data_IF_835587201994
#
_entry.id   IF_835587201994
#
_cell.length_a   1.000
_cell.length_b   1.000
_cell.length_c   1.000
_cell.angle_alpha   90.00
_cell.angle_beta   90.00
_cell.angle_gamma   90.00
#
_symmetry.space_group_name_H-M   'P 1'
#
loop_
_entity.id
_entity.type
_entity.pdbx_description
1 polymer ?
#
# COMPACT_ATOMS: atom_id res chain seq x y z
N UNK A 1 -5.29 1.36 -15.16
CA UNK A 1 -4.34 1.85 -14.74
C UNK A 1 -3.50 1.35 -12.86
N UNK A 2 -2.47 1.36 -12.75
CA UNK A 2 -1.87 0.91 -11.76
C UNK A 2 -1.44 2.00 -10.93
N UNK A 3 -1.75 1.63 -9.59
CA UNK A 3 -1.78 2.65 -8.26
C UNK A 3 -0.51 1.90 -7.56
N UNK A 4 0.80 2.25 -7.42
CA UNK A 4 1.80 1.73 -6.83
C UNK A 4 2.02 3.25 -5.71
N UNK A 5 2.05 2.67 -3.99
CA UNK A 5 2.70 2.66 -2.94
C UNK A 5 3.61 1.82 -2.45
N UNK A 6 4.78 2.90 -2.46
CA UNK A 6 6.46 2.27 -1.53
C UNK A 6 6.59 3.39 -0.68
N UNK A 7 6.83 2.14 0.26
CA UNK A 7 6.82 2.66 1.85
C UNK A 7 8.05 2.08 2.58
N UNK A 8 9.15 3.10 3.42
CA UNK A 8 9.80 2.52 3.89
C UNK A 8 8.93 3.18 5.36
N UNK A 9 9.45 1.99 6.13
CA UNK A 9 9.04 2.08 7.69
C UNK A 9 10.40 1.93 8.54
N UNK A 10 9.90 2.83 10.13
CA UNK A 10 11.21 2.81 10.75
C UNK A 10 12.14 1.74 11.01
N UNK A 11 13.19 2.21 11.76
CA UNK A 11 14.09 0.93 11.70
C UNK A 11 13.49 -0.44 12.89
N UNK A 12 12.41 -0.15 13.48
CA UNK A 12 12.23 -0.46 14.86
C UNK A 12 10.68 -1.61 14.29
N UNK A 13 10.54 -0.90 13.08
CA UNK A 13 9.14 -2.31 12.69
C UNK A 13 9.52 -3.45 11.72
N UNK A 14 8.82 -4.33 12.47
CA UNK A 14 9.15 -5.53 12.09
C UNK A 14 8.23 -5.96 10.33
N UNK A 15 9.13 -6.21 9.46
CA UNK A 15 7.90 -5.97 8.33
C UNK A 15 7.16 -7.09 8.02
N UNK A 16 7.98 -8.74 8.56
CA UNK A 16 6.96 -9.65 8.69
C UNK A 16 5.86 -9.34 9.78
N UNK A 17 5.74 -8.71 10.59
CA UNK A 17 4.26 -8.45 11.32
C UNK A 17 3.47 -7.60 11.03
N UNK A 18 3.71 -6.75 10.26
CA UNK A 18 3.15 -5.87 9.58
C UNK A 18 2.44 -6.23 8.10
N UNK A 19 3.33 -7.14 7.36
CA UNK A 19 2.46 -6.93 6.28
C UNK A 19 1.42 -8.05 5.95
N UNK A 20 1.16 -8.70 6.70
CA UNK A 20 -0.46 -10.09 6.70
C UNK A 20 -1.26 -8.83 6.79
N UNK A 21 -1.47 -7.57 7.87
CA UNK A 21 -2.51 -7.25 8.20
C UNK A 21 -2.48 -5.84 7.09
N UNK A 22 -1.37 -5.64 6.47
CA UNK A 22 -1.51 -4.50 5.20
C UNK A 22 -1.83 -5.12 3.86
N UNK A 23 -1.87 -6.56 3.98
CA UNK A 23 -2.73 -7.09 3.07
C UNK A 23 -4.55 -7.22 3.03
N UNK A 24 -4.44 -7.75 4.70
CA UNK A 24 -5.66 -7.75 4.33
C UNK A 24 -6.63 -6.72 4.72
N UNK A 25 -6.07 -5.43 4.88
CA UNK A 25 -6.46 -4.33 4.66
C UNK A 25 -7.24 -3.98 3.30
N UNK A 26 -5.95 -3.70 2.21
CA UNK A 26 -6.08 -3.85 0.86
C UNK A 26 -6.42 -4.57 0.21
N UNK A 27 -6.66 -5.88 0.58
CA UNK A 27 -7.23 -6.68 -0.05
C UNK A 27 -9.18 -6.41 0.11
N UNK A 28 -9.63 -5.44 1.28
CA UNK A 28 -10.54 -5.16 1.36
C UNK A 28 -11.44 -3.98 -0.01
N UNK A 29 -10.26 -3.71 -0.35
CA UNK A 29 -10.61 -2.51 -1.79
C UNK A 29 -11.17 -3.26 -3.26
N UNK A 30 -11.06 -4.32 -3.21
CA UNK A 30 -11.56 -5.19 -3.69
C UNK A 30 -13.13 -5.44 -4.08
N UNK A 31 -13.70 -4.77 -2.55
CA UNK A 31 -15.17 -4.22 -3.15
C UNK A 31 -15.63 -3.06 -3.29
N UNK A 32 -14.45 -2.00 -4.16
CA UNK A 32 -14.74 -1.00 -4.43
C UNK A 32 -14.94 -1.63 -6.11
N UNK A 33 -15.63 -0.99 -6.82
CA UNK A 33 -15.81 -0.87 -8.65
C UNK A 33 -14.76 -0.85 -8.91
N UNK A 34 -14.22 -1.21 -10.19
CA UNK A 34 -13.50 -0.94 -10.60
C UNK A 34 -11.30 -1.44 -10.16
N UNK A 35 -11.89 -1.41 -9.23
CA UNK A 35 -11.09 -2.66 -8.63
C UNK A 35 -10.70 -3.73 -8.90
N UNK A 36 -9.78 -4.29 -9.74
CA UNK A 36 -9.34 -5.30 -10.52
C UNK A 36 -8.90 -6.15 -9.75
N UNK A 37 -7.05 -5.54 -9.00
CA UNK A 37 -6.22 -6.40 -8.47
C UNK A 37 -5.53 -5.88 -7.45
N UNK A 38 -5.09 -6.52 -6.06
CA UNK A 38 -4.41 -5.92 -5.43
C UNK A 38 -2.87 -7.00 -5.15
N UNK A 39 -1.96 -6.75 -5.47
CA UNK A 39 -0.42 -7.50 -4.69
C UNK A 39 0.25 -6.17 -3.80
N UNK A 40 0.95 -7.00 -2.70
CA UNK A 40 1.53 -6.73 -2.27
C UNK A 40 2.89 -7.59 -1.90
N UNK A 41 3.79 -6.50 -2.01
CA UNK A 41 5.70 -7.12 -2.16
C UNK A 41 5.98 -6.41 -1.80
N UNK A 42 7.14 -6.89 -0.72
CA UNK A 42 8.28 -6.68 0.12
C UNK A 42 9.41 -7.44 -0.38
N UNK A 43 10.32 -6.17 -0.11
CA UNK A 43 12.05 -5.70 -0.19
C UNK A 43 12.82 -7.46 -0.20
N UNK A 44 13.44 -7.59 -1.06
CA UNK A 44 14.19 -8.83 -1.06
C UNK A 44 15.92 -8.13 -0.26
N UNK A 45 15.85 -6.79 -0.43
CA UNK A 45 17.41 -6.44 -0.24
C UNK A 45 17.29 -5.14 0.82
N UNK A 46 18.22 -5.34 1.82
CA UNK A 46 18.34 -4.54 2.54
C UNK A 46 19.48 -3.76 2.77
N UNK A 47 19.29 -2.55 1.99
CA UNK A 47 20.12 -1.53 1.66
C UNK A 47 19.57 -0.11 2.05
N UNK A 48 20.05 0.77 2.85
CA UNK A 48 19.89 2.51 2.63
C UNK A 48 19.15 3.12 1.68
N UNK A 49 18.95 2.55 0.52
CA UNK A 49 18.51 3.18 -0.16
C UNK A 49 17.68 2.40 -1.23
N UNK A 50 16.58 1.47 -0.26
CA UNK A 50 15.77 0.71 -0.76
C UNK A 50 14.29 0.86 -0.08
N UNK A 51 13.02 0.79 -0.23
CA UNK A 51 12.23 0.86 0.42
C UNK A 51 11.57 -0.78 0.79
N UNK A 52 10.91 -0.97 2.00
CA UNK A 52 10.32 -1.58 2.26
C UNK A 52 9.76 -2.80 1.93
N UNK A 53 8.77 -2.12 1.41
CA UNK A 53 7.14 -2.90 0.94
C UNK A 53 6.56 -2.07 -0.54
N UNK A 54 5.92 -2.61 -1.09
CA UNK A 54 5.15 -1.98 -2.52
C UNK A 54 3.24 -2.76 -2.28
N UNK A 55 2.50 -1.65 -2.22
CA UNK A 55 1.26 -2.04 -2.73
C UNK A 55 1.21 -1.91 -4.61
N UNK A 56 0.77 -2.59 -5.25
CA UNK A 56 -0.15 -2.43 -6.87
C UNK A 56 -1.11 -2.68 -6.55
N UNK A 57 -2.19 -1.42 -7.24
CA UNK A 57 -3.62 -2.03 -7.23
C UNK A 57 -3.55 -1.44 -8.66
N UNK A 58 -4.35 -2.53 -9.29
CA UNK A 58 -4.84 -2.48 -10.93
C UNK A 58 -6.04 -1.87 -10.72
N UNK A 59 -6.72 -0.79 -11.39
CA UNK A 59 -7.53 -0.25 -10.80
C UNK A 59 -8.08 1.04 -11.74
N UNK A 60 -9.54 1.07 -12.17
CA UNK A 60 -9.85 2.37 -13.12
C UNK A 60 -9.49 3.98 -12.21
N UNK A 61 -9.56 5.06 -12.83
CA UNK A 61 -9.36 6.37 -12.59
C UNK A 61 -10.37 6.87 -11.23
N UNK A 62 -11.58 6.19 -11.63
CA UNK A 62 -12.50 6.47 -10.85
C UNK A 62 -12.39 5.88 -9.69
N UNK A 63 -12.33 4.27 -9.51
CA UNK A 63 -11.92 3.75 -8.29
C UNK A 63 -10.97 4.29 -7.77
N UNK A 64 -9.72 4.25 -8.20
CA UNK A 64 -8.84 5.53 -7.41
C UNK A 64 -9.35 6.52 -6.93
N UNK A 65 -10.00 7.52 -7.13
CA UNK A 65 -10.74 8.14 -6.21
C UNK A 65 -11.11 7.87 -5.33
N UNK A 66 -12.63 7.26 -5.24
CA UNK A 66 -13.23 6.37 -4.37
C UNK A 66 -12.25 5.54 -3.26
N UNK A 67 -11.26 4.93 -3.92
CA UNK A 67 -10.42 4.65 -2.74
C UNK A 67 -10.04 5.54 -1.80
N UNK A 68 -9.39 6.57 -2.58
CA UNK A 68 -8.47 7.84 -1.52
C UNK A 68 -9.18 8.39 -0.88
N UNK A 69 -10.57 8.29 -0.92
CA UNK A 69 -11.95 8.57 0.09
C UNK A 69 -12.33 7.90 0.97
N UNK A 70 -11.66 6.34 1.07
CA UNK A 70 -12.86 5.56 1.71
C UNK A 70 -11.98 5.06 2.75
N UNK A 71 -12.49 4.36 3.31
CA UNK A 71 -12.76 4.03 5.05
C UNK A 71 -11.22 3.09 4.90
N UNK A 72 -10.97 2.51 4.00
CA UNK A 72 -9.56 1.54 3.72
C UNK A 72 -8.48 2.72 3.96
N UNK A 73 -8.58 3.41 2.83
CA UNK A 73 -7.75 4.40 2.60
C UNK A 73 -7.65 5.49 4.15
N UNK A 74 -8.89 5.91 5.11
CA UNK A 74 -8.24 6.35 5.99
C UNK A 74 -7.81 5.12 7.47
N UNK A 75 -8.35 4.13 6.95
CA UNK A 75 -7.13 3.36 8.26
C UNK A 75 -5.78 3.06 7.85
N UNK A 76 -5.97 2.58 6.33
CA UNK A 76 -4.37 3.16 5.99
C UNK A 76 -3.44 4.07 7.04
N UNK A 77 -3.96 4.91 6.66
CA UNK A 77 -2.82 6.29 7.03
C UNK A 77 -2.80 6.28 8.98
N UNK A 78 -4.07 5.98 9.38
CA UNK A 78 -4.39 5.99 10.57
C UNK A 78 -3.51 4.47 11.75
N UNK A 79 -3.56 3.57 11.04
CA UNK A 79 -3.31 2.64 11.65
C UNK A 79 -1.59 2.17 11.22
N UNK A 80 -1.23 2.56 10.33
CA UNK A 80 -0.05 2.31 9.39
C UNK A 80 0.88 3.74 9.09
N UNK A 81 0.42 4.64 9.15
CA UNK A 81 1.11 5.81 8.99
C UNK A 81 1.86 5.66 10.05
N UNK A 82 1.69 5.89 10.97
CA UNK A 82 2.91 5.77 12.26
C UNK A 82 4.20 5.62 12.24
N UNK A 83 4.29 3.86 11.26
CA UNK A 83 5.42 3.19 11.15
C UNK A 83 6.17 4.04 9.51
N UNK A 84 5.70 4.51 8.97
CA UNK A 84 6.52 5.26 7.69
C UNK A 84 6.77 5.95 7.74
N UNK A 85 8.52 5.95 7.71
CA UNK A 85 9.01 6.99 7.71
C UNK A 85 9.32 7.47 6.18
N UNK A 86 8.89 7.14 5.29
CA UNK A 86 9.13 7.72 3.80
C UNK A 86 8.20 6.94 2.92
N UNK A 87 7.57 7.68 1.78
CA UNK A 87 6.59 7.09 0.92
C UNK A 87 6.41 7.56 -0.45
N UNK A 88 6.62 6.89 -1.46
CA UNK A 88 6.33 7.21 -2.82
C UNK A 88 5.04 6.80 -3.40
N UNK A 89 4.39 7.36 -4.00
CA UNK A 89 3.27 7.00 -4.94
C UNK A 89 3.96 7.03 -6.58
N UNK A 90 2.92 6.06 -7.40
CA UNK A 90 3.76 5.84 -9.11
C UNK A 90 2.18 5.82 -9.08
N UNK A 91 1.53 6.44 -10.21
CA UNK A 91 0.41 5.80 -11.31
C UNK A 91 1.40 5.66 -12.83
N UNK A 92 0.67 5.07 -13.47
CA UNK A 92 1.20 4.32 -14.69
C UNK A 92 -0.17 3.61 -15.40
N UNK A 93 0.38 3.30 -16.28
CA UNK A 93 -0.85 2.44 -17.41
C UNK A 93 0.16 0.84 -17.69
#
# INVERSE_FOLDING_TARGET
MKHYIIVKFEKHVNVKEVLNPIKELFEKALDINGVEKIDVYTSNVDLPNRFDLMIKMTLSQSALIEFDNSEIHKIWKKEFGKYIINKTIFDCE
#
